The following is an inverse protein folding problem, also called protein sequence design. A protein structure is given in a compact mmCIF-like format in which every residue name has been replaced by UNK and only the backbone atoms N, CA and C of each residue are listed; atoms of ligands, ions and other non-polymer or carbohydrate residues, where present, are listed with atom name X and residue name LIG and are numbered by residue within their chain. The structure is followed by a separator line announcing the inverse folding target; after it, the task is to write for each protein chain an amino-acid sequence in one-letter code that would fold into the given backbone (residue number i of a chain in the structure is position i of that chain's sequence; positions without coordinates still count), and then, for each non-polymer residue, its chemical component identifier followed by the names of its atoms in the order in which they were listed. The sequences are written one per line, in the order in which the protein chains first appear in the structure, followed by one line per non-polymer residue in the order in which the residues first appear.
data_IF_495288384597
#
_entry.id   IF_495288384597
#
_cell.length_a   1.000
_cell.length_b   1.000
_cell.length_c   1.000
_cell.angle_alpha   90.00
_cell.angle_beta   90.00
_cell.angle_gamma   90.00
#
_symmetry.space_group_name_H-M   'P 1'
#
loop_
_entity.id
_entity.type
_entity.pdbx_description
1 polymer ?
#
# COMPACT_ATOMS: atom_id res chain seq x y z
N UNK A 1 -22.07 7.33 72.76
CA UNK A 1 -22.24 6.85 71.81
C UNK A 1 -21.23 7.84 70.57
N UNK A 2 -20.74 7.25 69.51
CA UNK A 2 -19.82 7.34 68.41
C UNK A 2 -20.16 8.05 67.97
N UNK A 3 -19.00 8.87 67.38
CA UNK A 3 -18.39 9.40 65.79
C UNK A 3 -19.25 9.76 64.47
N UNK A 4 -19.00 10.31 64.37
CA UNK A 4 -19.31 10.78 62.44
C UNK A 4 -18.29 11.17 61.57
N UNK A 5 -17.38 10.10 61.85
CA UNK A 5 -16.00 9.88 60.53
C UNK A 5 -16.28 9.02 59.51
N UNK A 6 -17.03 8.54 58.48
CA UNK A 6 -17.01 7.57 57.85
C UNK A 6 -17.31 7.82 56.41
N UNK A 7 -17.85 9.26 56.35
CA UNK A 7 -18.39 9.26 55.08
C UNK A 7 -17.51 10.00 53.87
N UNK A 8 -15.99 10.16 54.37
CA UNK A 8 -15.35 11.29 53.46
C UNK A 8 -14.21 10.60 52.56
N UNK A 9 -14.10 8.90 53.18
CA UNK A 9 -13.10 8.26 52.42
C UNK A 9 -13.65 7.88 51.12
N UNK A 10 -14.41 7.24 50.39
CA UNK A 10 -14.87 6.30 49.11
C UNK A 10 -14.95 7.09 48.15
N UNK A 11 -14.74 8.60 48.38
CA UNK A 11 -14.81 9.67 46.80
C UNK A 11 -13.42 9.42 45.73
N UNK A 12 -12.69 9.18 46.38
CA UNK A 12 -11.34 9.73 46.04
C UNK A 12 -10.58 8.42 45.20
N UNK A 13 -11.25 7.11 44.99
CA UNK A 13 -10.39 5.77 45.12
C UNK A 13 -11.28 5.43 43.06
N UNK A 14 -12.16 6.65 42.80
CA UNK A 14 -12.76 5.96 41.62
C UNK A 14 -12.35 7.04 40.27
N UNK A 15 -11.68 8.21 40.69
CA UNK A 15 -11.10 8.89 39.61
C UNK A 15 -9.63 8.79 38.78
N UNK A 16 -8.67 7.70 40.02
CA UNK A 16 -7.63 7.21 39.39
C UNK A 16 -7.70 5.66 38.54
N UNK A 17 -9.01 4.81 38.32
CA UNK A 17 -8.81 3.90 37.21
C UNK A 17 -9.29 4.18 35.74
N UNK A 18 -9.17 5.29 35.69
CA UNK A 18 -10.01 5.90 34.48
C UNK A 18 -8.88 6.46 33.11
N UNK A 19 -7.72 6.56 33.91
CA UNK A 19 -6.52 7.16 32.94
C UNK A 19 -5.50 5.87 32.41
N UNK A 20 -5.89 4.58 33.07
CA UNK A 20 -4.76 3.87 32.58
C UNK A 20 -5.34 2.68 31.01
N UNK A 21 -6.27 3.08 30.07
CA UNK A 21 -7.02 2.56 29.55
C UNK A 21 -7.00 2.77 28.22
N UNK A 22 -6.46 3.78 27.64
CA UNK A 22 -5.95 4.50 26.35
C UNK A 22 -5.21 3.53 25.75
N UNK A 23 -5.64 2.45 25.10
CA UNK A 23 -4.62 1.71 24.47
C UNK A 23 -4.16 2.45 22.93
N UNK A 24 -2.91 2.46 22.38
CA UNK A 24 -2.85 3.48 21.60
C UNK A 24 -2.99 3.33 20.43
N UNK A 25 -3.94 4.15 19.81
CA UNK A 25 -4.69 3.63 18.54
C UNK A 25 -4.01 3.84 17.65
N UNK A 26 -3.61 2.69 17.11
CA UNK A 26 -2.54 2.13 16.16
C UNK A 26 -3.35 3.37 14.86
N UNK A 27 -2.52 3.77 14.50
CA UNK A 27 -3.22 4.64 13.18
C UNK A 27 -2.81 3.51 12.35
N UNK A 28 -3.72 3.11 11.08
CA UNK A 28 -3.65 2.46 10.06
C UNK A 28 -2.38 2.88 9.12
N UNK A 29 -1.68 2.07 8.68
CA UNK A 29 -0.30 2.69 7.65
C UNK A 29 -1.15 3.72 6.56
N UNK A 30 -0.56 4.79 6.23
CA UNK A 30 -1.23 5.99 4.99
C UNK A 30 -1.21 4.74 3.87
N UNK A 31 -2.41 4.93 2.88
CA UNK A 31 -2.08 3.98 1.87
C UNK A 31 -1.73 4.99 0.87
N UNK A 32 -0.34 3.46 0.14
CA UNK A 32 0.06 5.02 -0.98
C UNK A 32 -0.38 5.67 -1.69
N UNK A 33 0.04 6.85 -2.30
CA UNK A 33 -0.54 8.15 -2.99
C UNK A 33 0.52 7.87 -3.80
N UNK A 34 -0.29 8.73 -4.91
CA UNK A 34 0.03 8.57 -6.15
C UNK A 34 -0.27 7.82 -7.39
N UNK A 35 0.64 7.17 -8.26
CA UNK A 35 0.23 6.36 -9.68
C UNK A 35 1.54 5.89 -9.98
N UNK A 36 0.77 4.58 -10.79
CA UNK A 36 1.56 3.64 -11.19
C UNK A 36 1.53 3.58 -12.70
N UNK A 37 1.95 4.21 -13.79
CA UNK A 37 1.95 4.13 -15.12
C UNK A 37 3.12 3.07 -16.10
N UNK A 38 1.87 2.68 -16.32
CA UNK A 38 2.41 1.52 -17.51
C UNK A 38 2.45 1.89 -19.03
N UNK A 39 3.90 1.71 -19.59
CA UNK A 39 3.58 1.62 -21.04
C UNK A 39 3.37 0.26 -21.59
N UNK A 40 2.52 0.30 -22.53
CA UNK A 40 2.05 -0.89 -23.47
C UNK A 40 2.45 -0.68 -24.57
N UNK A 41 3.47 -1.80 -25.20
CA UNK A 41 3.62 -1.81 -26.19
C UNK A 41 3.46 -2.86 -27.27
N UNK A 42 2.53 -2.35 -28.69
CA UNK A 42 1.52 -3.82 -29.49
C UNK A 42 0.08 -3.81 -29.82
N UNK A 43 -0.21 -3.89 -30.80
CA UNK A 43 -1.80 -4.46 -31.51
C UNK A 43 -2.81 -3.48 -31.37
N UNK A 44 -3.50 -2.71 -30.63
CA UNK A 44 -4.84 -1.89 -30.42
C UNK A 44 -4.93 -0.58 -29.96
N UNK A 45 -4.28 0.10 -29.65
CA UNK A 45 -3.99 1.64 -28.89
C UNK A 45 -2.68 1.89 -29.63
N UNK A 46 -1.95 1.69 -30.70
CA UNK A 46 -1.47 2.94 -31.63
C UNK A 46 -2.43 3.81 -32.67
N UNK A 47 -2.70 5.17 -31.59
CA UNK A 47 -3.16 6.06 -32.15
C UNK A 47 -2.30 7.08 -33.16
N UNK A 48 -2.17 8.00 -33.82
CA UNK A 48 -1.96 9.07 -34.09
C UNK A 48 -0.74 9.60 -33.54
N UNK A 49 -1.23 9.59 -31.68
CA UNK A 49 -0.58 10.68 -30.88
C UNK A 49 0.37 9.45 -30.32
N UNK A 50 0.30 8.13 -30.78
CA UNK A 50 1.18 7.20 -30.16
C UNK A 50 0.63 5.92 -29.09
N UNK A 51 1.21 5.42 -28.52
CA UNK A 51 0.59 4.89 -27.18
C UNK A 51 -0.31 5.17 -26.25
N UNK A 52 -1.49 4.89 -25.84
CA UNK A 52 -1.91 5.30 -24.36
C UNK A 52 -0.67 4.41 -23.20
N UNK A 53 -0.79 5.23 -22.16
CA UNK A 53 -0.33 5.13 -21.30
C UNK A 53 -1.90 4.13 -19.76
N UNK A 54 -1.44 3.30 -19.59
CA UNK A 54 -2.13 2.71 -18.36
C UNK A 54 -1.87 3.57 -17.38
N UNK A 55 -3.06 3.70 -16.36
CA UNK A 55 -2.36 4.49 -15.30
C UNK A 55 -3.31 4.17 -14.20
N UNK A 56 -2.61 3.49 -13.31
CA UNK A 56 -3.31 2.77 -12.13
C UNK A 56 -2.91 3.32 -10.60
N UNK A 57 -3.82 3.35 -9.76
CA UNK A 57 -4.06 3.61 -8.66
C UNK A 57 -3.12 2.99 -7.53
N UNK A 58 -1.60 3.11 -6.68
CA UNK A 58 -1.03 2.06 -5.88
C UNK A 58 -2.23 1.56 -5.09
N UNK A 59 -2.01 0.04 -4.88
CA UNK A 59 -2.72 -0.50 -4.14
C UNK A 59 -1.87 -2.06 -4.16
N UNK A 60 -2.05 -2.24 -2.60
CA UNK A 60 -1.63 -3.81 -2.25
C UNK A 60 -2.05 -5.13 -2.92
N UNK A 61 -3.40 -4.74 -3.74
CA UNK A 61 -3.96 -5.88 -4.32
C UNK A 61 -2.87 -6.50 -5.70
N UNK A 62 -2.99 -7.59 -5.79
CA UNK A 62 -2.26 -7.93 -6.85
C UNK A 62 -2.87 -7.36 -8.12
N UNK A 63 -1.91 -6.86 -8.95
CA UNK A 63 -2.85 -6.59 -10.50
C UNK A 63 -1.90 -7.23 -11.46
N UNK A 64 -2.67 -8.41 -12.53
CA UNK A 64 -1.75 -8.81 -13.56
C UNK A 64 -1.50 -7.27 -14.44
N UNK A 65 -0.36 -7.22 -15.36
CA UNK A 65 0.24 -6.27 -16.06
C UNK A 65 -0.59 -6.91 -17.51
N UNK A 66 -0.95 -5.40 -18.20
CA UNK A 66 -1.86 -5.91 -19.32
C UNK A 66 -1.14 -6.55 -20.10
N UNK A 67 -1.80 -6.76 -21.56
CA UNK A 67 -1.05 -7.85 -22.36
C UNK A 67 -0.38 -6.38 -23.15
N UNK A 68 0.52 -6.81 -23.45
CA UNK A 68 1.84 -5.86 -23.88
C UNK A 68 2.49 -5.15 -23.53
N UNK A 69 2.02 -4.85 -21.97
CA UNK A 69 2.97 -4.11 -20.98
C UNK A 69 4.22 -4.53 -21.47
N UNK A 70 5.47 -3.46 -21.59
CA UNK A 70 7.20 -3.55 -21.75
C UNK A 70 7.65 -2.16 -20.70
N UNK A 71 7.04 -1.74 -20.21
CA UNK A 71 7.49 -0.43 -19.41
C UNK A 71 6.70 -0.15 -18.43
N UNK A 72 6.99 0.19 -16.84
CA UNK A 72 6.30 0.79 -15.77
C UNK A 72 7.42 1.88 -14.56
N UNK A 73 6.56 2.83 -14.91
CA UNK A 73 6.89 3.74 -13.83
C UNK A 73 6.30 3.98 -12.50
N UNK A 74 7.12 3.79 -11.04
CA UNK A 74 6.31 4.38 -10.12
C UNK A 74 6.32 5.62 -9.33
N UNK A 75 5.69 6.23 -9.84
CA UNK A 75 4.95 7.76 -9.49
C UNK A 75 4.16 7.58 -8.13
N UNK A 76 4.83 6.34 -7.24
CA UNK A 76 4.07 6.48 -6.05
C UNK A 76 4.75 6.87 -4.87
N UNK A 77 4.51 6.60 -3.54
CA UNK A 77 5.24 6.66 -2.49
C UNK A 77 5.60 5.49 -2.01
N UNK A 78 4.83 4.26 -2.56
CA UNK A 78 5.29 2.88 -1.83
C UNK A 78 6.88 2.22 -2.92
N UNK A 79 6.74 0.67 -2.57
CA UNK A 79 7.85 0.31 -3.57
C UNK A 79 6.92 -0.87 -4.49
N UNK A 80 7.24 -0.74 -5.64
CA UNK A 80 6.91 -1.42 -6.83
C UNK A 80 6.90 -3.35 -6.27
N UNK A 81 6.60 -3.95 -5.89
CA UNK A 81 6.74 -5.26 -6.36
C UNK A 81 6.51 -6.30 -7.49
N UNK A 82 7.47 -6.86 -7.74
CA UNK A 82 7.20 -7.64 -8.96
C UNK A 82 7.12 -8.86 -9.01
N UNK A 83 5.71 -9.77 -9.89
CA UNK A 83 6.00 -11.11 -9.84
C UNK A 83 5.81 -12.01 -11.05
N UNK A 84 6.58 -13.05 -11.67
CA UNK A 84 6.58 -13.49 -12.78
C UNK A 84 5.37 -14.39 -13.63
N UNK A 85 3.93 -14.59 -12.82
CA UNK A 85 2.97 -14.79 -12.51
C UNK A 85 1.33 -13.89 -12.57
N UNK A 86 0.43 -13.83 -13.29
CA UNK A 86 -0.45 -12.75 -13.12
C UNK A 86 -1.24 -13.06 -11.91
N UNK A 87 -1.06 -13.47 -10.99
CA UNK A 87 -1.94 -13.98 -9.31
C UNK A 87 -0.81 -13.50 -8.31
N UNK A 88 0.61 -13.00 -8.78
CA UNK A 88 1.23 -12.35 -7.59
C UNK A 88 1.92 -13.62 -6.54
N UNK A 89 1.81 -14.61 -7.06
CA UNK A 89 2.69 -16.29 -6.38
C UNK A 89 4.21 -16.49 -6.29
N UNK A 90 4.53 -16.11 -7.82
CA UNK A 90 6.02 -16.35 -7.68
C UNK A 90 6.35 -14.85 -8.28
N UNK A 91 6.86 -14.11 -6.90
CA UNK A 91 7.85 -12.77 -6.65
C UNK A 91 9.11 -13.03 -7.37
N UNK A 92 9.56 -12.06 -8.15
CA UNK A 92 11.06 -12.02 -9.03
C UNK A 92 12.09 -12.01 -8.13
N UNK A 93 12.71 -12.84 -8.26
CA UNK A 93 14.13 -12.93 -7.52
C UNK A 93 14.96 -11.27 -7.51
N UNK A 94 15.73 -11.10 -6.01
CA UNK A 94 16.68 -10.14 -6.16
C UNK A 94 17.74 -10.12 -7.20
N UNK A 95 17.82 -9.46 -7.79
CA UNK A 95 18.10 -7.59 -6.87
C UNK A 95 16.73 -6.93 -8.15
N UNK A 96 16.07 -7.73 -8.77
CA UNK A 96 14.94 -7.15 -9.84
C UNK A 96 13.38 -7.09 -8.96
N UNK A 97 13.55 -7.70 -7.85
CA UNK A 97 11.90 -8.00 -7.33
C UNK A 97 11.28 -6.78 -6.56
N UNK A 98 11.52 -5.80 -6.86
CA UNK A 98 11.24 -3.55 -7.27
C UNK A 98 11.94 -3.08 -7.51
N UNK A 99 10.90 -1.62 -7.61
CA UNK A 99 10.66 -0.69 -7.95
C UNK A 99 10.96 0.91 -6.54
N UNK A 100 11.80 1.29 -6.74
CA UNK A 100 11.89 2.60 -5.68
C UNK A 100 10.51 3.32 -6.36
N UNK A 101 9.85 3.93 -5.74
CA UNK A 101 9.57 5.61 -5.58
C UNK A 101 10.51 6.21 -6.74
N UNK A 102 9.83 6.90 -7.75
CA UNK A 102 10.25 7.96 -8.61
C UNK A 102 11.17 7.06 -9.84
N UNK A 103 11.07 5.80 -10.18
CA UNK A 103 11.80 5.21 -10.38
C UNK A 103 11.06 4.07 -11.68
N UNK A 104 11.52 3.65 -12.56
CA UNK A 104 11.20 2.61 -13.72
C UNK A 104 11.32 1.54 -14.18
N UNK A 105 11.18 0.55 -14.86
CA UNK A 105 12.20 -0.54 -15.55
C UNK A 105 11.07 -1.16 -16.46
N UNK A 106 11.87 -2.19 -17.20
CA UNK A 106 11.09 -2.96 -17.99
C UNK A 106 10.92 -3.98 -17.33
N UNK A 107 9.58 -4.54 -17.93
CA UNK A 107 8.63 -5.45 -17.32
C UNK A 107 8.34 -6.85 -18.35
N UNK A 108 7.91 -8.10 -18.30
CA UNK A 108 7.50 -8.74 -18.77
C UNK A 108 5.97 -8.62 -19.34
N UNK A 109 5.36 -8.65 -20.44
CA UNK A 109 3.67 -8.84 -20.05
C UNK A 109 2.62 -10.03 -19.83
N UNK A 110 3.33 -10.75 -19.14
CA UNK A 110 2.85 -11.81 -18.62
C UNK A 110 2.95 -11.73 -17.23
N UNK A 111 3.27 -10.67 -16.16
CA UNK A 111 3.82 -10.56 -14.80
C UNK A 111 2.53 -9.99 -14.24
N UNK A 112 3.04 -9.68 -12.64
CA UNK A 112 1.71 -8.84 -11.90
C UNK A 112 2.84 -8.09 -10.98
N UNK A 113 2.06 -7.07 -10.71
CA UNK A 113 2.67 -6.04 -9.11
C UNK A 113 1.42 -5.90 -8.58
N UNK A 114 2.05 -5.07 -7.56
CA UNK A 114 1.52 -4.51 -5.59
C UNK A 114 2.22 -3.44 -5.00
N UNK A 115 1.62 -2.98 -4.87
CA UNK A 115 2.88 -1.90 -4.20
C UNK A 115 2.58 -2.95 -2.59
N UNK A 116 3.87 -2.72 -1.92
CA UNK A 116 4.48 -3.12 -0.45
C UNK A 116 5.50 -3.28 -0.16
#
# INVERSE_FOLDING_TARGET
MPRPVQAAIAATALAAAALTAAAPASAAPAAPEGKIVVFVTEGSEISWAGTELREYAPSSSCRAFPAGAHVVANHSTGRLLFFTDPWCMAPVPPPFNFIRPGHGAHVSPTGSFRVG
#
